data_IF_909246090485
#
_entry.id   IF_909246090485
#
_cell.length_a   1.000
_cell.length_b   1.000
_cell.length_c   1.000
_cell.angle_alpha   90.00
_cell.angle_beta   90.00
_cell.angle_gamma   90.00
#
_symmetry.space_group_name_H-M   'P 1'
#
loop_
_entity.id
_entity.type
_entity.pdbx_description
1 polymer ?
#
# COMPACT_ATOMS: atom_id res chain seq x y z
N UNK A 1 -23.17 -21.58 -0.38
CA UNK A 1 -22.22 -20.23 0.00
C UNK A 1 -21.53 -19.59 -0.94
N UNK A 2 -21.65 -18.55 -1.09
CA UNK A 2 -21.26 -17.18 -2.04
C UNK A 2 -20.87 -16.59 -1.15
N UNK A 3 -19.30 -16.27 -1.34
CA UNK A 3 -18.48 -15.36 -0.98
C UNK A 3 -18.50 -14.21 -2.31
N UNK A 4 -18.61 -13.11 -1.93
CA UNK A 4 -17.52 -11.94 -3.19
C UNK A 4 -17.15 -10.88 -3.09
N UNK A 5 -15.85 -10.86 -4.06
CA UNK A 5 -14.89 -10.11 -4.11
C UNK A 5 -15.59 -8.57 -3.75
N UNK A 6 -14.63 -7.62 -3.18
CA UNK A 6 -15.08 -6.16 -2.51
C UNK A 6 -14.37 -5.52 -4.10
N UNK A 7 -14.71 -5.12 -4.95
CA UNK A 7 -13.91 -4.38 -6.12
C UNK A 7 -14.04 -3.17 -6.24
N UNK A 8 -14.34 -2.67 -5.20
CA UNK A 8 -14.36 -0.89 -4.99
C UNK A 8 -12.95 -0.50 -4.64
N UNK A 9 -12.47 0.65 -5.55
CA UNK A 9 -11.31 1.21 -5.16
C UNK A 9 -11.10 1.91 -4.03
N UNK A 10 -10.31 2.08 -3.88
CA UNK A 10 -9.58 2.43 -2.39
C UNK A 10 -8.39 3.26 -3.01
N UNK A 11 -7.88 4.76 -2.33
CA UNK A 11 -7.04 5.77 -3.21
C UNK A 11 -5.79 4.82 -1.63
N UNK A 12 -4.46 4.68 -2.22
CA UNK A 12 -3.70 4.36 -1.31
C UNK A 12 -2.76 5.25 -0.99
N UNK A 13 -2.22 6.33 0.35
CA UNK A 13 -1.69 6.90 0.37
C UNK A 13 0.05 6.70 0.58
N UNK A 14 0.79 7.50 -0.03
CA UNK A 14 2.68 7.15 -0.16
C UNK A 14 3.21 6.47 1.51
N UNK A 15 1.93 7.85 2.39
CA UNK A 15 2.63 8.00 3.68
C UNK A 15 1.38 8.18 4.57
N UNK A 16 1.30 7.51 5.50
CA UNK A 16 0.65 7.42 6.63
C UNK A 16 1.25 7.58 8.14
N UNK A 17 0.33 8.56 8.67
CA UNK A 17 0.46 8.78 10.16
C UNK A 17 -0.47 7.48 10.77
N UNK A 18 -0.23 6.49 11.66
CA UNK A 18 -0.80 5.88 12.24
C UNK A 18 -0.68 6.14 13.91
N UNK A 19 -0.13 7.61 14.44
CA UNK A 19 -0.48 7.98 15.19
C UNK A 19 -1.60 7.52 16.47
N UNK A 20 -2.68 8.41 15.88
CA UNK A 20 -4.05 9.01 16.06
C UNK A 20 -4.82 7.05 16.21
N UNK A 21 -4.74 6.06 15.94
CA UNK A 21 -4.72 4.45 15.53
C UNK A 21 -4.23 4.03 17.13
N UNK A 22 -3.07 4.41 17.51
CA UNK A 22 -2.55 3.96 18.49
C UNK A 22 -3.34 3.68 20.25
N UNK A 23 -3.12 2.97 20.58
CA UNK A 23 -3.94 2.84 21.83
C UNK A 23 -3.15 3.53 23.16
N UNK A 24 -3.64 4.76 24.06
CA UNK A 24 -2.58 5.42 24.72
C UNK A 24 -1.62 6.49 24.02
N UNK A 25 -2.09 6.79 22.59
CA UNK A 25 -1.44 8.06 22.04
C UNK A 25 -2.24 9.22 22.49
N UNK A 26 -3.64 9.39 23.21
CA UNK A 26 -4.16 10.71 23.84
C UNK A 26 -3.56 10.73 25.13
N UNK A 27 -2.39 11.25 25.52
CA UNK A 27 -1.89 12.31 26.27
C UNK A 27 -0.66 12.49 25.60
N UNK A 28 -0.74 13.63 26.16
CA UNK A 28 0.70 14.37 25.29
C UNK A 28 1.60 13.94 27.03
N UNK A 29 2.39 13.09 27.53
CA UNK A 29 3.75 12.56 28.45
C UNK A 29 5.01 12.16 28.13
N UNK A 30 5.43 13.13 27.93
CA UNK A 30 7.12 13.21 27.62
C UNK A 30 7.87 12.20 28.45
N UNK A 31 7.48 10.95 27.83
CA UNK A 31 8.49 9.72 28.27
C UNK A 31 9.26 9.64 27.04
N UNK A 32 10.66 9.75 26.60
CA UNK A 32 12.08 9.57 26.30
C UNK A 32 11.93 9.00 24.35
N UNK A 33 10.37 8.99 23.60
CA UNK A 33 10.61 7.80 22.46
C UNK A 33 9.37 8.83 21.69
N UNK A 34 8.80 10.20 22.25
CA UNK A 34 7.25 10.44 21.53
C UNK A 34 7.42 10.95 20.29
N UNK A 35 7.72 10.03 19.34
CA UNK A 35 8.07 10.89 17.70
C UNK A 35 5.93 9.99 17.64
N UNK A 36 6.02 10.73 16.20
CA UNK A 36 4.95 10.00 15.02
C UNK A 36 4.84 9.12 14.72
N UNK A 37 4.23 8.54 14.46
CA UNK A 37 4.32 6.90 13.68
C UNK A 37 3.82 6.89 12.47
N UNK A 38 4.83 7.72 11.71
CA UNK A 38 4.62 7.79 10.22
C UNK A 38 5.84 6.24 9.55
N UNK A 39 4.69 6.17 8.25
CA UNK A 39 5.31 5.02 7.65
C UNK A 39 4.81 5.23 6.11
N UNK A 40 5.74 4.83 5.42
CA UNK A 40 5.93 5.16 3.81
C UNK A 40 5.99 3.46 3.07
N UNK A 41 4.56 3.74 2.48
CA UNK A 41 4.55 2.42 1.26
C UNK A 41 5.97 2.29 0.42
N UNK A 42 6.09 0.67 0.38
CA UNK A 42 7.05 0.15 0.31
C UNK A 42 6.78 -0.84 -1.29
N UNK A 43 5.67 -1.60 -0.65
CA UNK A 43 5.61 -2.54 -1.68
C UNK A 43 3.68 -3.04 -1.32
N UNK A 44 3.62 -2.98 -2.45
CA UNK A 44 1.57 -3.53 -2.50
C UNK A 44 1.84 -5.04 -3.64
N UNK A 45 0.55 -6.05 -3.05
CA UNK A 45 0.09 -6.98 -3.55
C UNK A 45 -0.97 -6.62 -3.73
N UNK A 46 -1.24 -7.27 -5.39
CA UNK A 46 -2.70 -6.87 -6.36
C UNK A 46 -2.89 -8.51 -6.77
N UNK A 47 -4.76 -8.60 -6.43
CA UNK A 47 -4.90 -9.52 -6.94
C UNK A 47 -6.13 -8.80 -8.05
N UNK A 48 -6.03 -9.15 -9.20
CA UNK A 48 -6.35 -9.10 -10.65
C UNK A 48 -7.84 -10.41 -10.61
N UNK A 49 -8.68 -10.22 -10.92
CA UNK A 49 -10.31 -10.84 -11.15
C UNK A 49 -10.90 -10.17 -10.66
N UNK A 50 -12.49 -11.18 -11.21
CA UNK A 50 -13.79 -10.73 -11.02
C UNK A 50 -14.33 -11.11 -9.08
N UNK A 51 -13.43 -12.33 -8.82
CA UNK A 51 -14.26 -13.20 -7.73
C UNK A 51 -12.92 -13.69 -6.93
N UNK A 52 -13.23 -13.84 -5.79
CA UNK A 52 -12.49 -14.65 -4.74
C UNK A 52 -11.83 -16.21 -4.99
N UNK A 53 -12.45 -16.62 -5.79
CA UNK A 53 -12.06 -17.84 -6.44
C UNK A 53 -11.36 -18.15 -7.59
N UNK A 54 -10.73 -16.98 -8.61
CA UNK A 54 -10.15 -17.40 -9.12
C UNK A 54 -9.55 -15.65 -9.69
N UNK A 55 -7.88 -15.56 -10.10
CA UNK A 55 -7.47 -14.64 -10.23
C UNK A 55 -6.09 -14.39 -10.31
N UNK A 56 -4.99 -13.36 -10.72
CA UNK A 56 -3.61 -13.41 -10.40
C UNK A 56 -3.65 -12.97 -10.12
N UNK A 57 -2.08 -12.94 -8.87
CA UNK A 57 -1.58 -11.78 -8.28
C UNK A 57 -0.46 -11.22 -8.97
N UNK A 58 0.01 -10.10 -8.77
CA UNK A 58 0.95 -9.23 -9.11
C UNK A 58 1.46 -8.34 -8.04
N UNK A 59 2.65 -7.91 -7.65
CA UNK A 59 3.50 -7.31 -7.21
C UNK A 59 4.37 -6.04 -7.12
N UNK A 60 3.73 -4.76 -6.64
CA UNK A 60 4.37 -3.46 -7.09
C UNK A 60 5.55 -3.32 -5.82
N UNK A 61 6.74 -2.91 -6.14
CA UNK A 61 7.54 -2.31 -4.92
C UNK A 61 8.75 -1.49 -5.26
N UNK A 62 8.86 -0.46 -4.36
CA UNK A 62 9.89 0.81 -4.54
C UNK A 62 11.29 0.02 -4.27
N UNK A 63 12.45 0.35 -5.13
CA UNK A 63 13.56 0.14 -5.21
C UNK A 63 14.27 1.31 -4.75
N UNK A 64 15.32 1.18 -3.73
CA UNK A 64 15.96 1.81 -3.05
C UNK A 64 16.70 3.44 -3.89
N UNK A 65 16.06 3.53 -5.56
CA UNK A 65 16.69 4.89 -6.20
C UNK A 65 15.26 5.40 -6.76
N UNK A 66 13.93 4.88 -5.54
CA UNK A 66 12.24 5.18 -5.76
C UNK A 66 11.72 5.28 -6.68
N UNK A 67 12.26 4.21 -8.00
CA UNK A 67 11.23 4.11 -8.65
C UNK A 67 10.54 2.79 -8.25
N UNK A 68 9.43 2.41 -9.17
CA UNK A 68 8.34 1.57 -8.15
C UNK A 68 8.58 0.43 -9.82
N UNK A 69 8.64 -0.81 -9.41
CA UNK A 69 8.79 -2.03 -10.41
C UNK A 69 7.31 -2.84 -10.35
N UNK A 70 6.89 -3.27 -10.67
CA UNK A 70 5.73 -4.23 -11.27
C UNK A 70 6.54 -5.76 -11.41
N UNK A 71 6.08 -6.65 -10.90
CA UNK A 71 6.46 -8.10 -10.94
C UNK A 71 4.86 -9.03 -10.86
N UNK A 72 5.16 -9.40 -12.16
CA UNK A 72 4.00 -10.35 -12.91
C UNK A 72 4.98 -11.29 -13.37
N UNK A 73 5.05 -12.36 -12.21
CA UNK A 73 5.30 -13.72 -12.41
C UNK A 73 7.01 -14.20 -12.66
N UNK A 74 7.38 -14.18 -13.93
CA UNK A 74 8.63 -14.30 -14.63
C UNK A 74 9.22 -12.99 -15.28
N UNK A 75 8.20 -11.57 -15.02
CA UNK A 75 7.92 -10.37 -16.11
C UNK A 75 8.55 -9.26 -14.63
N UNK A 76 9.72 -8.42 -14.90
CA UNK A 76 9.25 -7.57 -14.10
C UNK A 76 9.42 -6.09 -15.23
N UNK A 77 9.13 -5.11 -15.10
CA UNK A 77 8.67 -3.60 -15.85
C UNK A 77 8.80 -2.51 -14.91
N UNK A 78 9.04 -1.54 -14.92
CA UNK A 78 9.12 -0.24 -14.22
C UNK A 78 7.37 0.41 -14.32
N UNK A 79 6.92 0.40 -13.28
CA UNK A 79 5.70 1.21 -13.17
C UNK A 79 5.85 2.77 -13.88
N UNK A 80 5.38 3.03 -15.21
CA UNK A 80 5.90 4.44 -15.31
C UNK A 80 4.68 5.40 -14.64
N UNK A 81 5.38 6.42 -13.81
CA UNK A 81 4.40 7.13 -13.24
C UNK A 81 3.49 8.14 -14.28
N UNK A 82 1.87 7.67 -15.09
CA UNK A 82 1.06 8.59 -15.19
C UNK A 82 1.49 10.10 -14.90
N UNK A 83 2.01 10.52 -16.05
CA UNK A 83 2.04 12.36 -15.69
C UNK A 83 0.71 12.72 -15.00
N UNK A 84 0.49 14.08 -14.07
CA UNK A 84 -0.46 14.41 -14.03
C UNK A 84 -0.89 14.90 -15.31
N UNK A 85 -2.01 14.14 -15.47
CA UNK A 85 -2.27 15.26 -16.91
C UNK A 85 -3.30 15.88 -15.88
N UNK A 86 -2.46 17.92 -15.96
CA UNK A 86 -3.42 18.31 -15.90
C UNK A 86 -4.42 19.07 -17.02
#
# INVERSE_FOLDING_TARGET
MSGGKIGKHVNIQRTIDLTRFVSGAKGGGGGAGGGGYQYRLTSMVIHLGGSQHGGHYTAVAEASNGAMFEFDDASVSVCVRERERE
#
